data_IF_070642469150
#
_entry.id   IF_070642469150
#
_cell.length_a   1.000
_cell.length_b   1.000
_cell.length_c   1.000
_cell.angle_alpha   90.00
_cell.angle_beta   90.00
_cell.angle_gamma   90.00
#
_symmetry.space_group_name_H-M   'P 1'
#
loop_
_entity.id
_entity.type
_entity.pdbx_description
1 polymer ?
#
# COMPACT_ATOMS: atom_id res chain seq x y z
N UNK A 1 14.00 39.69 16.42
CA UNK A 1 14.09 41.31 17.02
C UNK A 1 12.17 41.97 16.39
N UNK A 2 11.75 41.69 16.92
CA UNK A 2 10.58 42.63 17.53
C UNK A 2 10.41 42.48 18.75
N UNK A 3 10.39 44.41 19.24
CA UNK A 3 10.00 44.78 20.89
C UNK A 3 8.60 45.44 20.72
N UNK A 4 8.48 45.23 22.15
CA UNK A 4 7.62 45.83 23.09
C UNK A 4 6.53 46.82 22.43
N UNK A 5 5.39 46.60 23.44
CA UNK A 5 4.91 48.01 23.76
C UNK A 5 4.05 47.61 25.02
N UNK A 6 4.37 47.72 26.49
CA UNK A 6 3.51 47.65 27.50
C UNK A 6 3.04 49.08 27.65
N UNK A 7 1.77 49.52 27.74
CA UNK A 7 1.61 50.57 29.00
C UNK A 7 0.58 50.67 29.99
N UNK A 8 1.20 51.72 31.00
CA UNK A 8 0.66 51.43 32.20
C UNK A 8 -0.14 52.97 32.68
N UNK A 9 -1.38 52.48 33.02
CA UNK A 9 -1.98 53.76 33.76
C UNK A 9 -2.49 54.02 35.16
N UNK A 10 -2.69 55.24 36.05
CA UNK A 10 -1.61 55.43 36.71
C UNK A 10 -2.92 55.72 37.50
N UNK A 11 -2.50 55.12 39.27
CA UNK A 11 -3.48 55.57 40.39
C UNK A 11 -3.62 57.47 40.40
N UNK A 12 -4.82 57.45 40.40
CA UNK A 12 -4.95 58.66 41.51
C UNK A 12 -6.73 58.47 42.58
N UNK A 13 -6.03 58.94 43.64
CA UNK A 13 -6.67 58.99 44.90
C UNK A 13 -7.62 60.22 44.74
N UNK A 14 -8.76 60.28 44.98
CA UNK A 14 -9.35 61.96 45.20
C UNK A 14 -10.36 60.99 46.56
N UNK A 15 -10.01 61.78 47.82
CA UNK A 15 -10.61 61.60 49.19
C UNK A 15 -11.94 62.84 48.75
N UNK A 16 -13.36 62.56 49.20
CA UNK A 16 -14.18 63.26 49.48
C UNK A 16 -15.41 62.33 50.97
N UNK A 17 -14.53 63.53 51.75
CA UNK A 17 -15.69 63.53 53.23
C UNK A 17 -17.58 63.19 52.93
N UNK A 18 -17.99 62.65 53.97
CA UNK A 18 -19.40 62.54 53.82
C UNK A 18 -20.06 63.58 54.20
N UNK A 19 -21.36 63.92 53.66
CA UNK A 19 -22.66 64.05 54.40
C UNK A 19 -23.59 63.53 54.19
N UNK A 20 -24.27 62.79 55.61
CA UNK A 20 -24.79 61.54 55.67
C UNK A 20 -26.37 62.80 55.70
N UNK A 21 -27.28 62.12 54.85
CA UNK A 21 -28.59 62.11 54.96
C UNK A 21 -29.14 60.59 54.76
N UNK A 22 -30.09 60.16 55.81
CA UNK A 22 -30.43 58.76 55.96
C UNK A 22 -32.31 58.68 55.57
N UNK A 23 -32.53 57.98 54.71
CA UNK A 23 -33.91 57.49 54.25
C UNK A 23 -34.12 56.14 54.16
N UNK A 24 -34.82 55.35 54.79
CA UNK A 24 -34.95 53.91 54.31
C UNK A 24 -35.29 53.52 53.43
N UNK A 25 -34.67 52.99 51.97
CA UNK A 25 -35.01 52.55 50.94
C UNK A 25 -34.88 50.74 51.29
N UNK A 26 -36.09 49.79 51.37
CA UNK A 26 -36.14 48.74 51.18
C UNK A 26 -35.41 47.71 50.24
N UNK A 27 -34.07 47.72 50.53
CA UNK A 27 -33.53 46.30 49.40
C UNK A 27 -34.35 45.23 49.02
N UNK A 28 -35.16 45.33 48.16
CA UNK A 28 -35.00 44.16 47.49
C UNK A 28 -34.10 43.55 46.52
N UNK A 29 -33.31 42.60 47.33
CA UNK A 29 -32.60 41.74 47.07
C UNK A 29 -33.28 40.82 46.02
N UNK A 30 -33.47 41.50 44.26
CA UNK A 30 -33.29 40.66 43.27
C UNK A 30 -32.06 39.90 43.16
N UNK A 31 -31.87 38.62 43.40
CA UNK A 31 -30.22 37.96 42.93
C UNK A 31 -30.85 37.83 41.35
N UNK A 32 -30.21 38.58 40.57
CA UNK A 32 -29.77 38.73 39.78
C UNK A 32 -29.80 36.77 39.52
N UNK A 33 -30.26 35.59 39.06
CA UNK A 33 -29.43 34.70 38.56
C UNK A 33 -28.84 34.68 37.73
N UNK A 34 -27.29 34.51 37.89
CA UNK A 34 -26.26 33.74 37.17
C UNK A 34 -26.70 33.03 36.07
N UNK A 35 -26.41 33.73 35.03
CA UNK A 35 -26.00 32.76 34.24
C UNK A 35 -25.35 31.26 33.74
N UNK A 36 -26.48 30.45 34.30
CA UNK A 36 -25.73 29.05 34.02
C UNK A 36 -24.58 29.00 33.23
N UNK A 37 -23.04 29.32 34.05
CA UNK A 37 -22.14 29.51 32.62
C UNK A 37 -21.63 28.23 32.35
N UNK A 38 -22.23 27.40 31.35
CA UNK A 38 -22.07 26.42 29.96
C UNK A 38 -21.23 25.16 31.14
N UNK A 39 -21.96 24.51 31.55
CA UNK A 39 -21.80 23.04 31.85
C UNK A 39 -21.11 22.52 30.62
N UNK A 40 -19.95 21.96 30.67
CA UNK A 40 -19.30 20.88 29.39
C UNK A 40 -20.30 20.46 28.70
N UNK A 41 -20.62 20.64 27.32
CA UNK A 41 -21.63 19.68 26.11
C UNK A 41 -20.97 18.70 26.67
N UNK A 42 -21.31 17.47 26.72
CA UNK A 42 -20.98 15.90 26.43
C UNK A 42 -21.19 15.96 25.15
N UNK A 43 -20.06 15.45 24.17
CA UNK A 43 -20.35 15.60 22.77
C UNK A 43 -20.77 14.38 22.97
N UNK A 44 -22.34 14.55 22.02
CA UNK A 44 -22.98 13.53 22.37
C UNK A 44 -23.08 12.92 20.29
N UNK A 45 -22.35 11.67 20.08
CA UNK A 45 -22.51 10.89 18.89
C UNK A 45 -23.58 10.45 18.27
N UNK A 46 -23.98 11.13 17.46
CA UNK A 46 -25.56 10.27 16.72
C UNK A 46 -24.97 9.03 15.98
N UNK A 47 -25.15 7.96 16.45
CA UNK A 47 -25.05 6.47 16.06
C UNK A 47 -25.69 6.39 14.75
N UNK A 48 -26.73 6.87 14.56
CA UNK A 48 -27.53 6.48 13.19
C UNK A 48 -27.44 8.06 11.93
N UNK A 49 -26.38 8.25 12.11
CA UNK A 49 -25.35 9.40 11.03
C UNK A 49 -25.18 8.92 10.10
N UNK A 50 -25.31 9.21 8.92
CA UNK A 50 -24.55 8.82 6.99
C UNK A 50 -22.93 8.63 7.29
N UNK A 51 -22.42 8.74 8.53
CA UNK A 51 -20.82 8.81 8.27
C UNK A 51 -20.68 7.88 9.97
N UNK A 52 -19.29 7.36 9.83
CA UNK A 52 -19.03 6.47 10.78
C UNK A 52 -18.15 7.35 11.63
N UNK A 53 -17.75 6.77 13.11
CA UNK A 53 -17.05 7.33 14.06
C UNK A 53 -16.31 6.49 15.12
N UNK A 54 -15.01 6.64 14.99
CA UNK A 54 -13.73 5.92 15.71
C UNK A 54 -13.98 6.63 16.96
N UNK A 55 -13.11 6.35 17.99
CA UNK A 55 -13.20 6.44 19.56
C UNK A 55 -11.81 6.23 19.48
N UNK A 56 -10.70 7.13 19.83
CA UNK A 56 -9.25 6.43 20.49
C UNK A 56 -9.68 6.71 21.95
N UNK A 57 -8.43 5.61 22.48
CA UNK A 57 -7.95 5.29 23.66
C UNK A 57 -7.68 6.17 24.32
N UNK A 58 -7.40 7.64 23.48
CA UNK A 58 -7.23 8.66 24.16
C UNK A 58 -8.51 9.77 25.05
N UNK A 59 -9.51 9.19 24.23
CA UNK A 59 -10.97 9.60 24.40
C UNK A 59 -11.50 10.90 23.07
N UNK A 60 -10.76 11.07 22.52
CA UNK A 60 -11.08 11.86 21.55
C UNK A 60 -12.05 10.94 20.16
N UNK A 61 -12.61 11.96 19.49
CA UNK A 61 -13.67 11.30 18.94
C UNK A 61 -13.42 11.27 16.75
N UNK A 62 -13.49 11.04 16.26
CA UNK A 62 -13.03 10.90 14.68
C UNK A 62 -14.55 10.93 14.38
N UNK A 63 -14.39 11.86 12.88
CA UNK A 63 -15.61 11.61 12.36
C UNK A 63 -15.25 11.39 10.69
N UNK A 64 -15.99 10.12 10.09
CA UNK A 64 -15.43 10.30 8.71
C UNK A 64 -16.33 8.95 7.87
N UNK A 65 -15.63 8.05 7.24
CA UNK A 65 -15.68 6.94 6.53
C UNK A 65 -14.71 5.95 7.10
N UNK A 66 -15.26 5.28 7.54
CA UNK A 66 -13.81 4.04 7.50
C UNK A 66 -13.81 2.69 5.92
N UNK A 67 -12.63 2.44 5.59
CA UNK A 67 -12.23 2.33 4.28
C UNK A 67 -11.87 1.12 4.47
N UNK A 68 -10.54 0.74 5.42
CA UNK A 68 -9.96 -0.40 5.96
C UNK A 68 -9.61 -0.32 7.04
N UNK A 69 -9.26 -1.55 7.34
CA UNK A 69 -8.07 -2.33 8.63
C UNK A 69 -7.46 -3.38 8.34
N UNK A 70 -5.83 -2.39 8.06
CA UNK A 70 -4.96 -3.50 6.97
C UNK A 70 -3.39 -3.46 8.01
N UNK A 71 -3.01 -4.42 8.14
CA UNK A 71 -1.67 -4.20 8.95
C UNK A 71 -1.52 -3.71 10.06
N UNK A 72 -2.47 -3.96 11.06
CA UNK A 72 -3.01 -3.02 12.15
C UNK A 72 -2.94 -1.69 12.39
N UNK A 73 -3.45 -0.95 11.02
CA UNK A 73 -3.55 0.31 11.16
C UNK A 73 -5.28 0.06 10.27
N UNK A 74 -5.66 1.30 11.06
CA UNK A 74 -7.22 1.38 10.58
C UNK A 74 -7.20 3.30 9.68
N UNK A 75 -7.51 2.09 8.13
CA UNK A 75 -7.67 3.84 7.12
C UNK A 75 -8.98 4.25 7.63
N UNK A 76 -8.81 5.87 7.13
CA UNK A 76 -10.07 6.44 7.74
C UNK A 76 -10.12 7.79 6.94
N UNK A 77 -10.97 7.96 6.31
CA UNK A 77 -11.57 9.60 5.60
C UNK A 77 -11.95 10.59 6.27
N UNK A 78 -11.72 11.04 6.54
CA UNK A 78 -12.12 12.80 7.52
C UNK A 78 -11.91 13.52 6.04
N UNK A 79 -13.26 14.29 5.92
CA UNK A 79 -13.46 15.72 5.41
C UNK A 79 -12.64 16.98 5.92
N UNK A 80 -12.38 16.74 7.20
CA UNK A 80 -11.56 17.86 7.93
C UNK A 80 -10.28 17.53 8.61
N UNK A 81 -9.73 16.29 8.29
CA UNK A 81 -8.29 15.94 8.29
C UNK A 81 -8.11 14.94 7.41
N UNK A 82 -8.68 14.68 5.99
CA UNK A 82 -7.96 14.05 5.00
C UNK A 82 -8.27 12.60 5.33
N UNK A 83 -7.63 11.79 4.80
CA UNK A 83 -6.89 10.67 4.93
C UNK A 83 -6.09 10.21 6.21
N UNK A 84 -6.39 9.73 6.78
CA UNK A 84 -5.90 8.90 8.50
C UNK A 84 -5.37 7.57 8.48
N UNK A 85 -4.67 7.59 9.17
CA UNK A 85 -3.85 5.78 9.48
C UNK A 85 -4.12 5.93 10.69
N UNK A 86 -4.53 4.73 11.38
CA UNK A 86 -4.88 4.86 12.75
C UNK A 86 -4.21 3.74 13.46
N UNK A 87 -3.40 3.81 14.00
CA UNK A 87 -2.93 2.43 15.02
C UNK A 87 -4.39 1.69 15.85
N UNK A 88 -4.42 0.42 15.20
CA UNK A 88 -5.80 -0.61 15.72
C UNK A 88 -5.63 -0.29 17.34
N UNK A 89 -4.63 -0.72 18.06
CA UNK A 89 -4.17 -0.71 19.67
C UNK A 89 -5.13 0.67 19.77
N UNK A 90 -4.61 1.93 19.15
CA UNK A 90 -5.40 3.16 19.83
C UNK A 90 -7.03 3.05 19.22
N UNK A 91 -7.63 2.33 18.41
CA UNK A 91 -9.16 2.05 18.50
C UNK A 91 -9.58 1.71 19.98
N UNK A 92 -10.52 2.76 20.99
CA UNK A 92 -11.27 2.02 21.42
C UNK A 92 -12.79 1.63 21.52
N UNK A 93 -13.38 2.41 20.53
CA UNK A 93 -14.57 1.87 19.58
C UNK A 93 -14.74 2.40 18.49
N UNK A 94 -15.74 1.78 17.73
CA UNK A 94 -16.13 2.10 15.89
C UNK A 94 -17.36 1.96 15.70
N UNK A 95 -18.02 2.62 15.14
CA UNK A 95 -19.54 2.88 14.66
C UNK A 95 -19.74 3.19 12.82
N UNK A 96 -19.98 2.12 12.37
CA UNK A 96 -20.23 2.42 10.75
C UNK A 96 -21.86 2.55 10.41
N UNK A 97 -21.52 3.46 9.81
CA UNK A 97 -23.10 3.59 8.97
C UNK A 97 -23.22 2.40 8.08
N UNK A 98 -22.06 2.25 7.28
CA UNK A 98 -22.16 1.40 6.28
C UNK A 98 -21.35 -0.25 6.70
N UNK A 99 -22.41 -1.24 6.15
CA UNK A 99 -21.71 -2.56 6.29
C UNK A 99 -20.22 -2.85 5.60
N UNK A 100 -19.69 -3.25 6.61
CA UNK A 100 -18.19 -3.63 6.26
C UNK A 100 -18.04 -4.88 6.15
N UNK A 101 -17.07 -6.00 5.39
CA UNK A 101 -16.35 -6.99 5.67
C UNK A 101 -15.48 -7.28 6.72
N UNK A 102 -15.43 -7.80 7.67
CA UNK A 102 -14.69 -8.24 8.79
C UNK A 102 -13.80 -9.25 9.21
N UNK A 103 -12.49 -9.48 8.59
CA UNK A 103 -11.80 -11.09 9.15
C UNK A 103 -11.65 -10.96 10.37
N UNK A 104 -11.53 -12.18 11.28
CA UNK A 104 -10.97 -12.05 12.72
C UNK A 104 -9.90 -13.42 12.26
N UNK A 105 -8.95 -13.09 13.36
CA UNK A 105 -7.81 -13.71 13.72
C UNK A 105 -7.84 -15.26 13.17
N UNK A 106 -9.25 -15.78 13.67
CA UNK A 106 -9.42 -17.61 13.67
C UNK A 106 -10.23 -17.45 12.19
N UNK A 107 -9.73 -16.31 11.36
CA UNK A 107 -10.76 -16.52 9.63
C UNK A 107 -11.80 -16.87 9.92
N UNK A 108 -13.03 -16.81 10.72
CA UNK A 108 -14.29 -16.10 10.39
C UNK A 108 -14.22 -15.07 9.77
N UNK A 109 -15.40 -14.70 8.67
CA UNK A 109 -16.00 -13.56 8.13
C UNK A 109 -17.30 -13.22 8.90
N UNK A 110 -17.32 -12.40 8.80
CA UNK A 110 -18.47 -11.26 9.39
C UNK A 110 -19.09 -9.66 8.04
N UNK A 111 -20.01 -9.80 7.69
CA UNK A 111 -20.81 -8.50 7.44
C UNK A 111 -21.56 -7.88 7.55
N UNK A 112 -21.47 -6.61 8.18
CA UNK A 112 -22.56 -6.00 8.74
C UNK A 112 -21.50 -4.79 9.32
N UNK A 113 -22.51 -4.13 10.02
CA UNK A 113 -22.27 -2.43 10.49
C UNK A 113 -21.35 -2.99 11.71
N UNK A 114 -20.53 -1.87 11.94
CA UNK A 114 -19.90 -2.65 13.28
C UNK A 114 -20.31 -1.38 14.36
N UNK A 115 -19.91 -2.01 15.60
CA UNK A 115 -21.04 -1.16 16.93
C UNK A 115 -20.64 -1.56 18.11
N UNK A 116 -19.84 -0.70 18.21
CA UNK A 116 -18.88 -1.09 20.68
C UNK A 116 -19.62 -0.82 21.14
N UNK A 117 -20.42 -1.54 21.91
CA UNK A 117 -21.20 -1.39 23.23
C UNK A 117 -20.53 -1.84 24.55
N UNK A 118 -20.00 -0.96 25.18
CA UNK A 118 -19.60 -1.46 26.69
C UNK A 118 -17.95 -1.91 26.34
N UNK A 119 -17.19 -1.42 25.67
CA UNK A 119 -15.95 -1.70 24.76
C UNK A 119 -16.06 -3.32 24.17
N UNK A 120 -16.83 -3.44 23.69
CA UNK A 120 -17.38 -4.96 23.15
C UNK A 120 -17.66 -4.89 21.59
N UNK A 121 -17.11 -5.27 20.60
CA UNK A 121 -17.39 -4.93 19.39
C UNK A 121 -18.21 -6.00 18.59
N UNK A 122 -19.64 -5.39 18.15
CA UNK A 122 -20.17 -6.27 17.58
C UNK A 122 -20.45 -6.27 16.40
N UNK A 123 -21.66 -6.74 15.48
CA UNK A 123 -21.90 -6.89 13.80
C UNK A 123 -22.86 -7.31 13.61
N UNK A 124 -23.55 -5.95 13.36
CA UNK A 124 -25.15 -5.94 12.73
C UNK A 124 -26.05 -7.21 14.14
N UNK A 125 -25.84 -6.73 15.61
CA UNK A 125 -25.60 -7.65 16.48
C UNK A 125 -25.28 -8.91 16.66
N UNK A 126 -24.55 -9.20 16.44
CA UNK A 126 -23.64 -10.71 16.67
C UNK A 126 -22.31 -10.25 17.68
N UNK A 127 -22.35 -11.01 18.83
CA UNK A 127 -21.31 -10.62 19.87
C UNK A 127 -21.46 -10.87 20.94
N UNK A 128 -20.86 -10.68 21.58
CA UNK A 128 -19.54 -9.54 22.11
C UNK A 128 -18.73 -10.64 21.00
N UNK A 129 -17.80 -9.54 20.36
CA UNK A 129 -16.27 -10.24 19.70
C UNK A 129 -14.86 -8.80 20.43
N UNK A 130 -13.63 -9.64 20.73
CA UNK A 130 -13.02 -8.62 20.73
C UNK A 130 -12.40 -7.63 19.90
N UNK A 131 -12.03 -6.31 19.65
CA UNK A 131 -11.78 -5.79 18.87
C UNK A 131 -10.27 -6.05 18.81
N UNK A 132 -9.51 -6.59 19.27
CA UNK A 132 -8.22 -7.04 18.98
C UNK A 132 -8.19 -8.64 18.32
N UNK A 133 -9.46 -9.24 17.97
CA UNK A 133 -9.22 -10.44 17.43
C UNK A 133 -9.86 -10.11 16.01
N UNK A 134 -10.10 -8.50 15.33
CA UNK A 134 -10.44 -8.26 14.21
C UNK A 134 -9.01 -8.15 13.48
N UNK A 135 -9.11 -8.67 12.43
CA UNK A 135 -7.44 -9.11 11.86
C UNK A 135 -7.61 -8.10 10.61
N UNK A 136 -8.73 -7.80 9.67
CA UNK A 136 -8.78 -7.04 8.18
C UNK A 136 -10.44 -6.32 8.45
N UNK A 137 -10.69 -5.38 8.01
CA UNK A 137 -11.60 -4.49 8.04
C UNK A 137 -11.74 -4.50 6.01
N UNK A 138 -12.35 -4.67 5.50
CA UNK A 138 -13.24 -3.76 4.14
C UNK A 138 -13.89 -3.56 3.82
N UNK A 139 -14.28 -2.30 3.27
CA UNK A 139 -15.28 -1.93 2.83
C UNK A 139 -15.73 -2.79 1.70
N UNK A 140 -17.52 -2.87 2.33
CA UNK A 140 -18.40 -3.41 1.18
C UNK A 140 -18.91 -3.06 -0.27
N UNK A 141 -17.63 -2.52 -0.65
CA UNK A 141 -17.80 -2.55 -2.43
C UNK A 141 -18.86 -3.13 -3.07
N UNK A 142 -19.73 -2.79 -3.74
CA UNK A 142 -20.72 -3.56 -4.33
C UNK A 142 -20.46 -3.81 -6.00
N UNK A 143 -19.48 -3.07 -6.29
CA UNK A 143 -19.01 -3.69 -7.71
C UNK A 143 -17.82 -3.59 -7.50
N UNK A 144 -17.14 -5.49 -8.14
CA UNK A 144 -15.84 -5.70 -8.44
C UNK A 144 -15.20 -4.78 -9.09
N UNK A 145 -14.95 -3.74 -9.71
CA UNK A 145 -14.63 -2.65 -10.26
C UNK A 145 -13.52 -2.12 -8.79
N UNK A 146 -14.67 -1.57 -7.76
CA UNK A 146 -14.17 -0.88 -6.61
C UNK A 146 -12.98 -1.33 -5.61
N UNK A 147 -13.07 -2.95 -6.10
CA UNK A 147 -11.59 -3.75 -5.43
C UNK A 147 -10.76 -3.79 -5.71
N UNK A 148 -10.18 -2.72 -7.09
CA UNK A 148 -9.04 -2.74 -7.87
C UNK A 148 -8.45 -1.49 -7.82
N UNK A 149 -7.04 -1.38 -7.88
CA UNK A 149 -6.17 0.05 -7.60
C UNK A 149 -5.50 -0.15 -8.58
N UNK A 150 -4.77 0.60 -9.06
CA UNK A 150 -3.61 0.47 -10.42
C UNK A 150 -2.91 1.81 -10.38
N UNK A 151 -1.79 1.58 -11.01
CA UNK A 151 -0.23 2.31 -11.02
C UNK A 151 -0.19 2.06 -12.80
N UNK A 152 -0.26 3.11 -13.57
CA UNK A 152 0.44 3.62 -14.74
C UNK A 152 1.20 4.42 -14.91
N UNK A 153 2.80 3.71 -15.29
CA UNK A 153 3.68 4.47 -15.68
C UNK A 153 4.82 4.29 -16.76
N UNK A 154 5.38 5.39 -17.37
CA UNK A 154 6.31 5.74 -18.31
C UNK A 154 7.55 6.17 -17.66
N UNK A 155 8.56 5.23 -18.33
CA UNK A 155 10.23 5.84 -17.96
C UNK A 155 11.29 6.17 -19.10
N UNK A 156 12.23 6.63 -18.60
CA UNK A 156 13.18 6.84 -20.13
C UNK A 156 14.79 6.06 -19.08
N UNK A 157 15.61 5.57 -19.80
CA UNK A 157 16.77 5.63 -19.24
C UNK A 157 17.71 6.32 -20.70
N UNK A 158 18.53 7.12 -20.45
CA UNK A 158 19.19 7.59 -21.47
C UNK A 158 21.07 7.21 -21.28
N UNK A 159 21.45 7.40 -22.22
CA UNK A 159 22.99 7.12 -22.04
C UNK A 159 23.86 7.88 -23.50
N UNK A 160 24.86 8.46 -23.15
CA UNK A 160 25.47 9.59 -23.93
C UNK A 160 27.19 9.26 -24.00
N UNK A 161 27.71 9.58 -25.52
CA UNK A 161 29.17 9.90 -25.41
C UNK A 161 29.82 8.88 -26.38
N UNK A 162 30.13 7.64 -26.34
CA UNK A 162 30.30 6.92 -26.82
C UNK A 162 29.40 6.31 -27.70
N UNK A 163 28.47 6.08 -27.46
CA UNK A 163 27.17 5.24 -27.95
C UNK A 163 26.15 6.48 -27.33
N UNK A 164 25.12 6.55 -27.87
CA UNK A 164 24.01 7.14 -28.00
C UNK A 164 22.82 6.23 -28.22
N UNK A 165 22.49 6.11 -26.64
CA UNK A 165 20.98 5.21 -26.49
C UNK A 165 20.21 5.41 -25.71
N UNK A 166 18.96 5.40 -25.93
CA UNK A 166 17.76 5.83 -25.86
C UNK A 166 16.57 4.81 -25.49
N UNK A 167 16.28 4.21 -24.22
CA UNK A 167 15.48 3.60 -23.69
C UNK A 167 14.13 3.77 -23.07
N UNK A 168 12.76 3.21 -23.40
CA UNK A 168 12.05 3.38 -22.95
C UNK A 168 11.18 2.43 -21.93
N UNK A 169 10.44 2.81 -20.92
CA UNK A 169 9.83 2.15 -20.00
C UNK A 169 8.21 2.74 -20.13
N UNK A 170 7.35 1.22 -20.12
CA UNK A 170 5.88 1.51 -19.54
C UNK A 170 5.93 0.32 -18.98
N UNK A 171 4.93 0.80 -17.43
CA UNK A 171 4.46 -0.51 -16.70
C UNK A 171 3.21 -0.10 -16.31
N UNK A 172 2.52 -1.23 -15.98
CA UNK A 172 0.83 -1.16 -15.42
C UNK A 172 1.39 -2.13 -14.45
N UNK A 173 0.54 -1.67 -13.00
CA UNK A 173 0.54 -2.85 -12.01
C UNK A 173 -0.83 -2.44 -11.47
N UNK A 174 -1.87 -3.70 -11.43
CA UNK A 174 -3.11 -3.95 -10.64
C UNK A 174 -3.01 -5.12 -9.53
N UNK A 175 -3.98 -4.35 -8.81
CA UNK A 175 -4.23 -5.08 -7.31
C UNK A 175 -5.13 -5.03 -6.70
N UNK A 176 -5.96 -6.34 -7.03
CA UNK A 176 -7.46 -6.50 -6.52
C UNK A 176 -7.36 -7.05 -5.13
N UNK A 177 -7.98 -6.19 -4.18
CA UNK A 177 -8.07 -6.28 -2.74
C UNK A 177 -9.35 -7.32 -2.20
N UNK A 178 -9.29 -7.82 -1.38
CA UNK A 178 -10.70 -8.30 -0.81
C UNK A 178 -9.61 -8.61 1.19
N UNK A 179 -10.58 -8.57 1.97
CA UNK A 179 -10.37 -9.05 3.62
C UNK A 179 -9.64 -10.47 3.47
N UNK A 180 -9.80 -11.79 2.53
CA UNK A 180 -9.48 -12.74 2.45
C UNK A 180 -8.23 -13.14 1.47
N UNK A 181 -7.90 -12.36 0.60
CA UNK A 181 -7.18 -12.42 -0.85
C UNK A 181 -7.09 -11.48 -1.35
N UNK A 182 -5.82 -11.03 -2.02
CA UNK A 182 -5.25 -10.11 -2.58
C UNK A 182 -4.95 -10.83 -4.38
N UNK A 183 -5.02 -10.19 -5.71
CA UNK A 183 -3.96 -10.32 -7.21
C UNK A 183 -3.39 -9.10 -7.38
N UNK A 184 -2.74 -9.57 -7.60
CA UNK A 184 -1.34 -8.48 -8.08
C UNK A 184 -1.45 -9.02 -9.58
N UNK A 185 -1.50 -7.94 -10.72
CA UNK A 185 -0.65 -8.12 -11.89
C UNK A 185 -0.17 -7.19 -12.17
N UNK A 186 1.02 -7.16 -13.24
CA UNK A 186 1.85 -6.68 -13.51
C UNK A 186 2.52 -6.98 -14.97
N UNK A 187 2.67 -6.08 -16.04
CA UNK A 187 3.32 -5.68 -16.97
C UNK A 187 4.18 -4.41 -17.22
N UNK A 188 5.68 -5.29 -17.98
CA UNK A 188 6.41 -3.96 -18.17
C UNK A 188 6.44 -4.37 -19.63
N UNK A 189 7.10 -3.26 -20.32
CA UNK A 189 7.50 -3.22 -21.35
C UNK A 189 8.79 -2.33 -21.61
N UNK A 190 9.78 -2.66 -22.08
CA UNK A 190 11.15 -2.25 -22.50
C UNK A 190 11.43 -1.88 -23.82
N UNK A 191 11.79 -0.83 -24.14
CA UNK A 191 12.03 -0.83 -26.02
C UNK A 191 13.32 -0.46 -25.68
N UNK A 192 14.09 -0.41 -26.51
CA UNK A 192 15.85 -0.50 -26.91
C UNK A 192 15.84 0.63 -28.10
N UNK A 193 16.37 1.48 -28.31
CA UNK A 193 17.56 1.79 -29.21
C UNK A 193 18.66 2.36 -29.17
N UNK A 194 19.44 2.35 -30.23
CA UNK A 194 20.61 2.49 -30.74
C UNK A 194 20.80 3.44 -31.83
N UNK A 195 21.37 4.47 -31.73
CA UNK A 195 21.18 5.60 -32.66
C UNK A 195 20.19 5.40 -33.55
N UNK A 196 18.84 5.40 -33.26
CA UNK A 196 17.67 5.83 -33.43
C UNK A 196 16.84 4.75 -33.87
N UNK A 197 17.96 3.30 -34.07
CA UNK A 197 17.13 2.21 -34.30
C UNK A 197 16.74 1.25 -33.23
N UNK A 198 15.55 0.50 -33.44
CA UNK A 198 15.18 -0.40 -32.07
C UNK A 198 16.03 -1.75 -32.82
N UNK A 199 16.45 -1.88 -31.24
CA UNK A 199 17.68 -2.94 -31.19
C UNK A 199 17.16 -3.96 -30.47
N UNK A 200 16.29 -4.26 -29.46
CA UNK A 200 15.08 -4.96 -28.53
C UNK A 200 13.58 -4.54 -28.08
N UNK A 201 12.85 -5.11 -28.12
CA UNK A 201 11.67 -4.89 -27.58
C UNK A 201 11.35 -6.46 -26.14
N UNK A 202 11.40 -6.07 -24.94
CA UNK A 202 11.33 -7.02 -24.11
C UNK A 202 10.10 -6.49 -23.31
N UNK A 203 9.35 -7.97 -23.02
CA UNK A 203 7.66 -7.95 -22.13
C UNK A 203 8.21 -9.14 -21.16
N UNK A 204 7.80 -8.20 -20.03
CA UNK A 204 7.23 -9.00 -18.88
C UNK A 204 6.10 -8.60 -18.40
N UNK A 205 5.16 -10.13 -17.99
CA UNK A 205 3.77 -10.19 -17.23
C UNK A 205 4.01 -10.33 -16.28
N UNK A 206 3.36 -10.69 -15.36
CA UNK A 206 3.51 -11.47 -14.04
C UNK A 206 2.11 -11.32 -12.97
N UNK A 207 2.05 -12.35 -12.43
CA UNK A 207 0.19 -12.53 -12.02
C UNK A 207 0.59 -12.94 -10.49
N UNK A 208 -0.23 -13.14 -9.43
CA UNK A 208 0.10 -14.04 -8.93
C UNK A 208 -1.29 -13.98 -7.58
N UNK A 209 -1.89 -14.66 -7.06
CA UNK A 209 -2.84 -14.79 -6.52
C UNK A 209 -2.55 -15.28 -4.80
N UNK A 210 -2.89 -14.15 -4.02
CA UNK A 210 -2.87 -14.63 -2.54
C UNK A 210 -3.98 -14.82 -1.47
N UNK A 211 -4.06 -15.84 -0.84
CA UNK A 211 -5.11 -16.30 -0.26
C UNK A 211 -4.53 -16.34 1.38
N UNK A 212 -4.89 -15.29 1.97
CA UNK A 212 -4.42 -15.37 3.61
C UNK A 212 -5.08 -16.62 4.51
N UNK A 213 -4.17 -17.42 5.18
CA UNK A 213 -4.97 -18.56 5.80
C UNK A 213 -4.61 -18.02 7.21
N UNK A 214 -3.82 -16.79 7.83
CA UNK A 214 -3.69 -16.44 8.94
C UNK A 214 -3.11 -14.93 8.85
N UNK A 215 -2.94 -14.83 10.19
CA UNK A 215 -2.15 -12.99 10.24
C UNK A 215 -0.32 -13.54 9.79
N UNK A 216 0.06 -14.52 9.90
CA UNK A 216 1.71 -14.70 8.88
C UNK A 216 1.56 -15.45 8.05
N UNK A 217 0.65 -16.35 7.64
CA UNK A 217 0.74 -17.43 6.42
C UNK A 217 -0.43 -17.44 5.22
N UNK A 218 0.06 -17.06 4.25
CA UNK A 218 -0.88 -17.39 2.43
C UNK A 218 -0.37 -18.30 2.24
N UNK A 219 -1.64 -18.70 1.24
CA UNK A 219 -1.02 -19.41 -0.21
C UNK A 219 -1.31 -19.19 -1.26
N UNK A 220 -0.74 -19.26 -2.35
CA UNK A 220 -0.72 -18.64 -3.75
C UNK A 220 -0.73 -20.09 -4.34
N UNK A 221 -2.09 -19.86 -4.80
CA UNK A 221 -2.58 -21.38 -5.59
C UNK A 221 -2.34 -20.54 -7.22
N UNK A 222 -2.09 -19.47 -7.65
CA UNK A 222 -1.28 -19.37 -8.72
C UNK A 222 -0.14 -18.50 -8.71
N UNK A 223 0.56 -19.05 -9.07
CA UNK A 223 1.79 -17.68 -9.50
C UNK A 223 1.93 -18.13 -11.39
N UNK A 224 2.33 -16.51 -11.79
CA UNK A 224 2.59 -16.81 -13.51
C UNK A 224 3.30 -15.49 -13.67
N UNK A 225 4.14 -16.39 -14.71
CA UNK A 225 4.90 -15.14 -15.23
C UNK A 225 5.06 -15.16 -16.96
N UNK A 226 5.05 -14.33 -18.16
CA UNK A 226 5.51 -14.53 -19.41
C UNK A 226 6.61 -13.59 -19.20
N UNK A 227 7.54 -13.95 -19.97
CA UNK A 227 8.81 -13.14 -20.47
C UNK A 227 9.42 -13.28 -21.66
N UNK A 228 9.86 -12.28 -22.57
CA UNK A 228 10.29 -12.15 -23.84
C UNK A 228 11.64 -10.98 -23.69
N UNK A 229 12.65 -11.48 -24.15
CA UNK A 229 13.88 -10.72 -24.29
C UNK A 229 14.64 -11.49 -25.47
N UNK A 230 14.38 -10.55 -26.37
CA UNK A 230 15.10 -11.16 -27.42
C UNK A 230 16.71 -10.80 -27.71
N UNK A 231 17.59 -10.08 -26.78
CA UNK A 231 18.52 -9.95 -26.57
C UNK A 231 19.33 -10.89 -25.65
N UNK A 232 18.41 -11.44 -24.93
CA UNK A 232 19.29 -13.11 -23.94
C UNK A 232 18.90 -13.82 -24.80
N UNK A 233 18.16 -14.08 -26.16
CA UNK A 233 17.75 -14.94 -27.16
C UNK A 233 16.73 -15.84 -26.71
N UNK A 234 15.45 -15.16 -25.92
CA UNK A 234 14.29 -15.57 -25.23
C UNK A 234 13.35 -15.08 -26.26
N UNK A 235 12.48 -15.71 -27.07
CA UNK A 235 11.63 -15.46 -27.81
C UNK A 235 10.40 -15.19 -27.10
N UNK A 236 9.92 -16.10 -26.06
CA UNK A 236 9.05 -16.69 -25.31
C UNK A 236 9.60 -17.33 -23.73
N UNK A 237 8.71 -17.05 -22.83
CA UNK A 237 8.95 -17.69 -21.59
C UNK A 237 7.96 -17.85 -20.80
N UNK A 238 7.00 -18.57 -20.84
CA UNK A 238 6.10 -18.54 -19.49
C UNK A 238 6.50 -19.70 -18.54
N UNK A 239 6.15 -19.35 -17.21
CA UNK A 239 6.57 -19.94 -15.81
C UNK A 239 4.71 -20.03 -15.09
N UNK A 240 4.04 -21.34 -14.93
CA UNK A 240 3.46 -21.34 -13.89
C UNK A 240 3.67 -22.32 -13.01
N UNK A 241 2.70 -21.46 -11.76
CA UNK A 241 3.62 -22.23 -10.32
C UNK A 241 2.11 -22.19 -9.55
N UNK A 242 2.60 -22.57 -7.84
CA UNK A 242 1.79 -22.33 -6.92
C UNK A 242 2.65 -22.56 -5.91
N UNK A 243 2.43 -22.28 -4.79
CA UNK A 243 3.60 -21.71 -3.27
C UNK A 243 2.81 -21.51 -2.17
N UNK A 244 3.41 -21.33 -1.39
CA UNK A 244 2.81 -20.65 0.22
C UNK A 244 4.46 -19.75 0.58
N UNK A 245 3.30 -18.55 1.62
CA UNK A 245 4.40 -17.61 2.26
C UNK A 245 3.96 -17.30 3.28
N UNK A 246 5.13 -16.37 3.89
CA UNK A 246 4.64 -16.06 5.00
C UNK A 246 5.17 -14.12 4.98
N UNK A 247 4.58 -13.34 5.90
CA UNK A 247 4.37 -12.15 6.27
C UNK A 247 5.28 -12.42 7.42
N UNK A 248 6.46 -11.65 7.27
CA UNK A 248 8.00 -11.80 8.39
C UNK A 248 7.71 -10.48 9.37
N UNK A 249 7.18 -9.26 8.54
CA UNK A 249 6.39 -7.67 8.78
C UNK A 249 5.21 -8.00 8.28
N UNK A 250 4.42 -7.02 8.62
CA UNK A 250 3.02 -6.80 8.30
C UNK A 250 2.59 -5.90 8.99
N UNK A 251 2.97 -4.71 9.06
CA UNK A 251 2.31 -3.39 9.84
C UNK A 251 2.50 -2.28 8.76
N UNK A 252 1.19 -1.10 8.92
CA UNK A 252 1.39 0.24 8.37
C UNK A 252 2.72 0.72 7.36
N UNK A 253 3.38 0.82 8.41
CA UNK A 253 4.86 0.91 7.97
C UNK A 253 5.65 0.33 6.59
N UNK A 254 5.92 -1.05 6.68
CA UNK A 254 6.43 -1.82 6.23
C UNK A 254 5.98 -3.22 6.16
N UNK A 255 5.83 -3.84 4.69
CA UNK A 255 5.30 -5.12 4.84
C UNK A 255 6.65 -5.69 4.42
N UNK A 256 6.85 -7.20 4.59
CA UNK A 256 8.01 -7.91 4.19
C UNK A 256 7.38 -9.49 3.81
N UNK A 257 7.77 -9.75 3.04
CA UNK A 257 6.67 -11.06 2.78
C UNK A 257 8.20 -12.28 2.03
N UNK A 258 7.96 -13.90 2.24
CA UNK A 258 8.60 -14.40 1.52
C UNK A 258 7.95 -15.49 1.05
N UNK A 259 7.74 -16.09 -0.15
CA UNK A 259 7.36 -17.28 -0.78
C UNK A 259 8.25 -17.98 -1.38
N UNK A 260 7.32 -19.66 -1.09
CA UNK A 260 8.34 -20.36 -2.17
C UNK A 260 7.30 -21.46 -3.09
N UNK A 261 7.71 -21.92 -4.14
CA UNK A 261 6.88 -22.99 -4.46
C UNK A 261 7.08 -23.82 -5.60
N UNK A 262 6.50 -24.91 -6.26
CA UNK A 262 7.15 -25.65 -7.53
C UNK A 262 6.49 -24.58 -8.53
N UNK A 263 6.99 -25.26 -9.63
CA UNK A 263 6.52 -24.51 -11.14
C UNK A 263 6.82 -25.01 -12.18
N UNK A 264 6.22 -25.11 -13.20
CA UNK A 264 6.78 -25.53 -14.68
C UNK A 264 7.06 -24.09 -15.31
N UNK A 265 7.99 -24.08 -16.23
CA UNK A 265 8.23 -23.39 -17.07
C UNK A 265 8.91 -24.06 -18.89
N UNK A 266 8.17 -23.31 -19.54
CA UNK A 266 8.10 -23.89 -20.74
C UNK A 266 8.98 -22.34 -21.90
N UNK A 267 10.12 -22.52 -22.17
CA UNK A 267 11.15 -21.71 -22.92
C UNK A 267 11.29 -21.73 -24.36
N UNK A 268 10.70 -21.28 -25.18
CA UNK A 268 10.94 -21.00 -26.51
C UNK A 268 12.46 -20.02 -27.09
N UNK A 269 13.52 -20.54 -26.93
CA UNK A 269 14.45 -19.32 -27.44
C UNK A 269 14.06 -18.94 -29.15
N UNK A 270 15.07 -17.78 -29.60
CA UNK A 270 14.65 -16.85 -30.76
C UNK A 270 15.50 -18.18 -31.94
N UNK A 271 16.88 -18.29 -31.83
CA UNK A 271 17.91 -18.98 -32.01
C UNK A 271 18.52 -20.07 -31.25
N UNK A 272 18.70 -21.18 -32.03
CA UNK A 272 19.49 -21.84 -31.36
C UNK A 272 20.57 -23.01 -32.32
N UNK A 273 21.60 -23.38 -32.10
CA UNK A 273 22.60 -24.24 -32.92
C UNK A 273 22.07 -25.17 -33.53
N UNK A 274 23.08 -25.39 -34.94
CA UNK A 274 22.50 -26.56 -35.57
C UNK A 274 22.25 -27.81 -35.01
N UNK A 275 20.87 -28.74 -35.43
CA UNK A 275 20.30 -29.78 -34.33
C UNK A 275 20.08 -29.76 -33.12
N UNK A 276 19.86 -28.57 -32.77
CA UNK A 276 18.82 -28.55 -31.13
C UNK A 276 17.34 -27.73 -31.41
N UNK A 277 16.89 -28.67 -30.17
CA UNK A 277 15.26 -27.71 -30.42
C UNK A 277 15.34 -26.38 -29.47
N UNK A 278 14.05 -25.48 -30.30
CA UNK A 278 14.24 -24.34 -29.91
C UNK A 278 13.49 -23.88 -28.56
N UNK A 279 12.28 -25.10 -28.29
CA UNK A 279 11.92 -25.39 -26.98
C UNK A 279 12.22 -26.15 -25.95
N UNK A 280 12.20 -25.89 -24.71
CA UNK A 280 12.62 -26.06 -23.41
C UNK A 280 11.61 -26.49 -22.62
N UNK A 281 10.92 -27.46 -21.73
CA UNK A 281 10.42 -27.73 -20.99
C UNK A 281 11.02 -28.00 -19.77
N UNK A 282 10.71 -27.28 -18.13
CA UNK A 282 11.43 -27.40 -17.27
C UNK A 282 10.79 -27.88 -15.62
N UNK A 283 10.58 -28.79 -14.80
CA UNK A 283 10.13 -28.29 -13.55
C UNK A 283 11.03 -27.06 -13.07
N UNK A 284 10.35 -26.26 -12.35
CA UNK A 284 10.60 -25.17 -11.73
C UNK A 284 10.22 -25.12 -10.19
N UNK A 285 11.66 -24.32 -9.64
CA UNK A 285 11.13 -24.28 -7.85
C UNK A 285 11.22 -22.49 -7.70
N UNK A 286 10.19 -22.01 -7.47
CA UNK A 286 10.89 -20.25 -7.14
C UNK A 286 11.28 -19.98 -5.80
N UNK A 287 11.86 -18.82 -5.40
CA UNK A 287 11.35 -18.07 -4.15
C UNK A 287 11.60 -16.90 -4.52
N UNK A 288 10.39 -16.48 -3.91
CA UNK A 288 10.41 -14.98 -3.71
C UNK A 288 10.15 -13.94 -2.64
N UNK A 289 10.88 -12.73 -2.43
CA UNK A 289 10.43 -11.68 -1.16
C UNK A 289 10.23 -10.47 -1.97
N UNK A 290 8.81 -9.75 -1.05
CA UNK A 290 9.01 -8.57 -1.48
C UNK A 290 9.06 -7.73 -0.27
N UNK A 291 9.64 -6.91 -0.06
CA UNK A 291 9.63 -5.91 0.91
C UNK A 291 9.52 -4.32 0.44
N UNK A 292 8.23 -3.88 0.86
CA UNK A 292 7.44 -2.40 1.15
C UNK A 292 7.86 -1.53 2.10
N UNK A 293 8.59 -0.17 2.36
CA UNK A 293 7.92 0.46 3.56
C UNK A 293 8.15 2.33 3.00
N UNK A 294 7.36 2.23 3.82
CA UNK A 294 7.35 3.74 3.86
C UNK A 294 8.38 4.45 4.79
N UNK A 295 8.94 5.43 4.05
CA UNK A 295 10.25 5.80 4.54
C UNK A 295 9.51 7.19 5.18
N UNK A 296 8.30 8.11 4.90
CA UNK A 296 8.24 9.53 4.82
C UNK A 296 6.79 9.21 4.02
N UNK A 297 6.11 10.21 4.97
CA UNK A 297 4.53 10.63 3.91
C UNK A 297 4.51 11.10 2.76
N UNK A 298 5.76 11.23 1.92
CA UNK A 298 5.90 11.16 0.60
C UNK A 298 6.95 10.50 -0.11
N UNK A 299 7.44 9.22 0.49
CA UNK A 299 8.69 8.58 -0.25
C UNK A 299 8.62 7.05 0.44
N UNK A 300 8.79 6.03 -0.57
CA UNK A 300 8.40 4.85 0.20
C UNK A 300 9.88 4.34 -1.48
N UNK A 301 9.99 2.69 -0.22
CA UNK A 301 10.78 2.43 -0.89
C UNK A 301 10.14 0.85 -1.52
N UNK A 302 10.73 0.04 -1.93
CA UNK A 302 10.01 -1.66 -2.63
C UNK A 302 11.13 -2.36 -3.01
N UNK A 303 11.58 -2.83 -2.98
CA UNK A 303 12.81 -3.99 -3.02
C UNK A 303 11.92 -5.66 -3.49
N UNK A 304 12.09 -6.04 -4.30
CA UNK A 304 11.56 -7.77 -4.82
C UNK A 304 12.94 -8.35 -5.52
N UNK A 305 13.01 -9.82 -4.71
CA UNK A 305 13.98 -10.40 -5.40
C UNK A 305 12.85 -11.97 -5.69
N UNK A 306 13.23 -12.50 -6.30
CA UNK A 306 12.85 -14.15 -7.14
C UNK A 306 14.11 -14.75 -7.76
N UNK A 307 14.27 -15.92 -6.94
CA UNK A 307 15.37 -16.78 -8.01
C UNK A 307 14.09 -18.18 -8.26
N UNK A 308 14.29 -18.29 -9.64
CA UNK A 308 13.71 -19.69 -10.34
C UNK A 308 14.94 -20.61 -10.58
N UNK A 309 15.04 -21.78 -10.04
CA UNK A 309 15.66 -23.09 -10.56
C UNK A 309 15.04 -23.83 -11.45
N UNK A 310 15.92 -24.42 -12.47
CA UNK A 310 15.27 -24.99 -13.22
C UNK A 310 16.19 -25.86 -13.40
N UNK A 311 16.16 -26.39 -15.16
CA UNK A 311 17.48 -27.56 -15.77
C UNK A 311 18.24 -26.56 -16.18
N UNK A 312 19.30 -27.21 -16.76
CA UNK A 312 20.37 -26.57 -17.23
C UNK A 312 20.04 -25.64 -18.94
N UNK A 313 19.34 -26.44 -19.73
CA UNK A 313 19.14 -26.02 -20.69
C UNK A 313 17.78 -24.56 -20.53
N UNK A 314 16.81 -24.47 -19.43
CA UNK A 314 16.51 -23.64 -19.34
C UNK A 314 17.06 -22.37 -18.22
N UNK A 315 18.25 -22.16 -17.86
CA UNK A 315 19.28 -21.55 -17.60
C UNK A 315 19.32 -21.98 -15.97
N UNK A 316 19.10 -22.91 -15.16
CA UNK A 316 19.72 -23.02 -13.72
C UNK A 316 19.42 -22.31 -12.66
N UNK A 317 19.76 -21.34 -12.56
CA UNK A 317 19.52 -20.48 -11.44
C UNK A 317 19.08 -18.92 -12.44
N UNK A 318 18.08 -18.45 -12.19
CA UNK A 318 17.87 -16.94 -12.79
C UNK A 318 17.20 -16.65 -12.06
N UNK A 319 17.33 -15.24 -11.75
CA UNK A 319 17.52 -14.39 -10.70
C UNK A 319 16.82 -12.86 -11.34
N UNK A 320 15.87 -12.33 -10.92
CA UNK A 320 15.48 -11.28 -11.19
C UNK A 320 15.06 -10.39 -9.31
N UNK A 321 15.82 -9.19 -9.77
CA UNK A 321 15.91 -8.01 -8.30
C UNK A 321 15.50 -6.52 -9.04
N UNK A 322 14.76 -6.30 -8.32
CA UNK A 322 14.31 -4.87 -8.26
C UNK A 322 14.42 -4.63 -7.11
N UNK A 323 15.22 -2.98 -7.07
CA UNK A 323 14.97 -2.05 -6.06
C UNK A 323 14.51 -0.61 -6.42
N UNK A 324 13.01 -0.05 -6.01
CA UNK A 324 12.31 1.43 -6.52
C UNK A 324 12.48 2.11 -5.32
N UNK A 325 12.66 3.07 -5.56
CA UNK A 325 12.05 4.20 -4.81
C UNK A 325 10.98 5.10 -5.41
N UNK A 326 9.72 5.67 -4.21
CA UNK A 326 8.92 6.51 -5.38
C UNK A 326 8.78 7.60 -4.15
N UNK A 327 8.39 8.66 -4.65
CA UNK A 327 8.78 10.39 -4.79
C UNK A 327 7.22 10.63 -5.03
N UNK A 328 6.27 10.80 -4.40
CA UNK A 328 5.16 11.50 -4.20
C UNK A 328 5.06 13.09 -4.57
N UNK A 329 4.54 13.33 -6.12
CA UNK A 329 4.97 14.52 -6.40
C UNK A 329 3.22 15.65 -6.18
N UNK A 330 2.32 14.73 -6.17
CA UNK A 330 1.07 14.88 -5.90
C UNK A 330 0.00 14.06 -5.64
N UNK A 331 -0.83 13.81 -5.15
CA UNK A 331 -1.96 12.65 -4.50
C UNK A 331 -1.66 11.55 -5.92
N UNK A 332 -1.82 11.85 -6.74
CA UNK A 332 -1.99 10.44 -8.14
C UNK A 332 -1.08 10.52 -8.74
N UNK A 333 0.48 11.07 -8.51
CA UNK A 333 1.63 11.24 -9.26
C UNK A 333 2.44 10.90 -8.38
N UNK A 334 3.75 9.80 -8.90
CA UNK A 334 4.87 10.10 -8.46
C UNK A 334 5.90 9.58 -9.28
N UNK A 335 7.43 10.17 -9.16
CA UNK A 335 8.85 10.35 -9.61
C UNK A 335 9.16 8.43 -9.08
N UNK A 336 9.55 7.62 -10.15
CA UNK A 336 9.75 6.63 -10.05
C UNK A 336 11.47 6.30 -10.11
N UNK A 337 12.17 5.66 -9.40
CA UNK A 337 13.61 5.95 -9.80
C UNK A 337 13.99 3.92 -9.41
N UNK A 338 14.40 3.30 -10.60
CA UNK A 338 14.37 1.92 -10.66
C UNK A 338 15.56 1.00 -10.75
N UNK A 339 15.75 0.33 -9.74
CA UNK A 339 17.26 -0.45 -10.37
C UNK A 339 16.61 -2.26 -10.40
N UNK A 340 17.07 -2.33 -11.41
CA UNK A 340 16.94 -4.28 -11.73
C UNK A 340 18.20 -5.15 -12.32
N UNK A 341 18.18 -6.11 -11.39
CA UNK A 341 19.00 -6.91 -11.68
C UNK A 341 18.75 -8.09 -12.21
N UNK A 342 18.61 -8.86 -13.97
CA UNK A 342 18.36 -10.06 -14.32
C UNK A 342 19.42 -10.57 -14.44
N UNK A 343 19.15 -12.37 -14.05
CA UNK A 343 20.78 -13.18 -14.06
C UNK A 343 20.49 -14.51 -14.48
N UNK A 344 20.60 -14.75 -15.65
CA UNK A 344 20.80 -16.39 -16.41
C UNK A 344 22.42 -17.61 -15.88
N UNK A 345 21.93 -17.87 -15.23
CA UNK A 345 23.40 -18.95 -14.66
C UNK A 345 23.94 -19.36 -16.32
N UNK A 346 23.09 -19.85 -17.28
CA UNK A 346 23.50 -20.69 -18.00
C UNK A 346 22.42 -20.05 -19.17
N UNK A 347 23.11 -19.50 -19.98
CA UNK A 347 22.06 -18.36 -20.83
C UNK A 347 22.43 -19.57 -22.31
N UNK A 348 21.07 -19.77 -23.30
CA UNK A 348 21.40 -20.32 -24.22
C UNK A 348 21.83 -19.98 -25.17
N UNK A 349 22.94 -20.48 -25.82
CA UNK A 349 23.76 -19.99 -27.27
C UNK A 349 22.66 -19.60 -28.52
N UNK A 350 23.10 -18.74 -29.53
CA UNK A 350 22.07 -19.08 -30.56
C UNK A 350 22.62 -19.35 -31.54
N UNK A 351 22.37 -19.29 -32.77
CA UNK A 351 22.52 -19.98 -33.79
C UNK A 351 24.19 -20.45 -34.58
N UNK A 352 24.69 -19.05 -33.98
CA UNK A 352 26.75 -18.88 -34.50
C UNK A 352 27.09 -19.58 -32.87
N UNK A 353 26.28 -19.53 -31.95
CA UNK A 353 26.88 -20.68 -30.62
C UNK A 353 27.89 -18.99 -29.77
N UNK A 354 26.71 -17.87 -29.95
CA UNK A 354 27.17 -16.95 -29.19
C UNK A 354 26.22 -17.11 -28.04
N UNK A 355 27.14 -16.88 -26.85
CA UNK A 355 26.35 -16.91 -25.44
C UNK A 355 25.84 -15.50 -25.20
N UNK A 356 24.97 -15.24 -24.96
CA UNK A 356 24.35 -14.08 -24.01
C UNK A 356 24.86 -14.13 -22.65
N UNK A 357 25.22 -12.64 -22.29
CA UNK A 357 25.83 -12.34 -21.02
C UNK A 357 25.19 -12.96 -20.33
N UNK A 358 25.49 -13.25 -18.43
CA UNK A 358 25.08 -13.43 -17.70
C UNK A 358 24.11 -12.87 -16.75
N UNK A 359 24.67 -11.90 -16.72
CA UNK A 359 24.15 -10.54 -15.75
C UNK A 359 23.64 -9.43 -16.60
N UNK A 360 22.29 -8.91 -16.48
CA UNK A 360 21.80 -7.45 -16.82
C UNK A 360 21.70 -6.41 -16.19
N UNK A 361 21.76 -5.37 -16.16
CA UNK A 361 21.72 -4.28 -14.93
C UNK A 361 20.97 -3.19 -15.63
N UNK A 362 19.66 -2.79 -14.81
CA UNK A 362 19.09 -1.29 -15.30
C UNK A 362 18.75 -0.40 -14.78
N UNK A 363 18.84 0.71 -14.86
CA UNK A 363 17.74 1.76 -14.18
C UNK A 363 17.28 2.50 -14.67
N UNK A 364 16.33 2.85 -13.81
CA UNK A 364 15.26 3.65 -14.92
C UNK A 364 14.53 4.81 -13.74
N UNK A 365 14.37 6.15 -14.68
CA UNK A 365 13.57 7.55 -13.71
C UNK A 365 12.43 7.33 -14.33
N UNK A 366 11.40 7.03 -13.83
CA UNK A 366 10.02 7.75 -14.63
C UNK A 366 8.84 8.32 -13.75
N UNK A 367 7.76 8.71 -14.32
CA UNK A 367 6.51 8.89 -13.37
C UNK A 367 5.45 7.96 -13.96
N UNK A 368 4.53 7.53 -12.81
CA UNK A 368 3.50 6.86 -12.38
C UNK A 368 2.50 7.36 -11.52
N UNK A 369 1.19 7.45 -12.70
CA UNK A 369 0.02 7.73 -12.21
C UNK A 369 -1.38 6.61 -11.44
N UNK A 370 -1.37 6.79 -10.39
CA UNK A 370 -2.06 5.88 -9.51
C UNK A 370 -3.53 6.26 -9.47
N UNK A 371 -4.93 5.13 -9.67
CA UNK A 371 -5.79 5.15 -9.55
C UNK A 371 -6.62 4.62 -8.70
#
# INVERSE_FOLDING_TARGET
MKSLIRRPYSLRAYSLTLACAAIPATISTTVAAAEDIDAPTVATVEIDAPWDWVKLTSGEWLKGEVTALEQDSLEFDSDELGDQSIDWESVAAIHTHKSVNVLFTNQQLYTGKLETVDGKLYIDGQGPFEILDVMRIASTSRREIDRWSGKVGAGVNYRTGNVDQEDFNANVSLLRRTARSSVRLSYIADVFYDEGEETSNEHRATGSWYIRRSERWFWQPVQFEFYSAPLQNISSQWTAGMGAGVYLIDNDQTSWTTSAGPGYMYTKYKEVPEGQDETVDSGAFYLNTQYDQELTDYMDVSATYQLTATNNESGKYKHHGVVSLYIDLTDKLDLSMSAYWDRIKYPQADADGVIPEQDDFRYTVGVSYEF
#
